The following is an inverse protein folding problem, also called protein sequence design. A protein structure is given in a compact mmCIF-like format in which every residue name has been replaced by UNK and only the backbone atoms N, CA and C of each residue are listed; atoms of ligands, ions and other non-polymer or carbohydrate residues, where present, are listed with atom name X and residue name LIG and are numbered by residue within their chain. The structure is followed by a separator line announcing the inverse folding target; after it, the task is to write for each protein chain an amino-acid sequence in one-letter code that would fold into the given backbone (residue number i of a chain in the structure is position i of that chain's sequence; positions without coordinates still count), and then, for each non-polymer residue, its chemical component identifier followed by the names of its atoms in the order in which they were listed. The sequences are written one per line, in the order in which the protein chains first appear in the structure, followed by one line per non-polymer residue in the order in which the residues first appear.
data_IF_403245773055
#
_entry.id   IF_403245773055
#
_cell.length_a   1.000
_cell.length_b   1.000
_cell.length_c   1.000
_cell.angle_alpha   90.00
_cell.angle_beta   90.00
_cell.angle_gamma   90.00
#
_symmetry.space_group_name_H-M   'P 1'
#
loop_
_entity.id
_entity.type
_entity.pdbx_description
1 polymer ?
#
# COMPACT_ATOMS: atom_id res chain seq x y z
N UNK A 1 14.15 -9.93 -16.79
CA UNK A 1 14.88 -8.62 -16.91
C UNK A 1 13.99 -7.76 -17.41
N UNK A 2 12.93 -7.86 -18.20
CA UNK A 2 12.14 -6.87 -18.87
C UNK A 2 11.25 -6.61 -17.40
N UNK A 3 10.47 -8.03 -16.96
CA UNK A 3 9.78 -7.04 -15.87
C UNK A 3 10.05 -6.22 -14.60
N UNK A 4 11.85 -6.38 -14.86
CA UNK A 4 12.26 -5.81 -13.40
C UNK A 4 12.63 -3.85 -13.79
N UNK A 5 13.02 -4.13 -14.56
CA UNK A 5 13.15 -2.86 -15.61
C UNK A 5 11.96 -1.73 -15.58
N UNK A 6 10.59 -2.68 -15.68
CA UNK A 6 9.23 -2.35 -16.41
C UNK A 6 8.94 -1.36 -14.76
N UNK A 7 9.05 -2.29 -13.75
CA UNK A 7 8.59 -1.95 -12.20
C UNK A 7 9.43 -0.95 -11.70
N UNK A 8 11.08 -0.72 -11.93
CA UNK A 8 11.88 0.12 -11.82
C UNK A 8 11.32 1.30 -12.38
N UNK A 9 11.38 1.72 -13.48
CA UNK A 9 10.52 3.08 -14.21
C UNK A 9 9.28 3.22 -13.55
N UNK A 10 8.44 2.63 -13.66
CA UNK A 10 6.93 3.13 -12.46
C UNK A 10 7.02 3.85 -11.13
N UNK A 11 7.53 2.69 -10.42
CA UNK A 11 8.12 3.14 -9.01
C UNK A 11 9.05 4.10 -8.86
N UNK A 12 9.80 5.03 -10.00
CA UNK A 12 10.42 5.91 -10.03
C UNK A 12 10.10 7.28 -10.10
N UNK A 13 8.78 7.23 -11.29
CA UNK A 13 8.04 8.00 -11.36
C UNK A 13 7.11 8.67 -10.28
N UNK A 14 6.28 6.98 -9.49
CA UNK A 14 5.82 7.42 -8.41
C UNK A 14 6.64 8.28 -6.90
N UNK A 15 8.13 7.82 -7.08
CA UNK A 15 8.94 8.46 -6.09
C UNK A 15 9.42 9.77 -6.65
N UNK A 16 9.28 10.23 -7.63
CA UNK A 16 9.27 11.57 -8.11
C UNK A 16 7.88 12.37 -7.55
N UNK A 17 7.11 11.57 -7.60
CA UNK A 17 6.17 12.63 -7.73
C UNK A 17 5.78 12.82 -6.30
N UNK A 18 6.37 11.67 -5.58
CA UNK A 18 6.00 12.05 -4.33
C UNK A 18 6.89 12.54 -3.07
N UNK A 19 8.12 12.91 -3.86
CA UNK A 19 8.92 14.00 -3.73
C UNK A 19 8.64 15.49 -4.20
N UNK A 20 7.96 15.59 -5.20
CA UNK A 20 7.20 17.25 -5.60
C UNK A 20 6.47 17.65 -4.89
N UNK A 21 5.65 16.78 -4.32
CA UNK A 21 4.45 16.77 -3.38
C UNK A 21 4.71 17.09 -2.22
N UNK A 22 5.76 16.64 -1.40
CA UNK A 22 6.40 16.39 -0.20
C UNK A 22 5.87 15.67 0.61
N UNK A 23 5.75 13.99 0.11
CA UNK A 23 4.99 13.38 0.68
C UNK A 23 5.50 12.16 1.01
N UNK A 24 5.42 11.49 2.36
CA UNK A 24 6.16 10.57 2.66
C UNK A 24 6.30 9.54 2.06
N UNK A 25 7.52 8.89 1.54
CA UNK A 25 7.44 7.63 1.45
C UNK A 25 7.83 6.39 2.32
N UNK A 26 7.11 5.36 2.45
CA UNK A 26 7.83 4.04 3.24
C UNK A 26 8.19 2.84 3.05
N UNK A 27 8.95 2.02 2.99
CA UNK A 27 9.37 0.49 2.41
C UNK A 27 8.95 0.23 3.49
N UNK A 28 8.36 -1.48 2.80
CA UNK A 28 8.08 -2.39 3.77
C UNK A 28 8.54 -3.71 2.74
N UNK A 29 9.64 -4.50 3.87
CA UNK A 29 10.16 -5.78 3.35
C UNK A 29 8.60 -7.02 3.14
N UNK A 30 9.12 -7.71 2.26
CA UNK A 30 7.69 -8.80 1.98
C UNK A 30 7.22 -9.63 3.36
N UNK A 31 8.51 -9.30 4.70
CA UNK A 31 8.11 -10.36 5.67
C UNK A 31 7.78 -9.59 6.90
N UNK A 32 8.07 -8.30 6.92
CA UNK A 32 7.09 -7.09 7.67
C UNK A 32 5.59 -7.27 7.08
N UNK A 33 5.04 -7.26 5.76
CA UNK A 33 3.89 -7.17 5.30
C UNK A 33 3.31 -8.48 5.91
N UNK A 34 4.02 -9.63 5.50
CA UNK A 34 3.09 -10.73 5.98
C UNK A 34 3.03 -10.85 7.41
N UNK A 35 4.04 -10.61 8.50
CA UNK A 35 3.79 -10.65 10.29
C UNK A 35 2.90 -9.05 9.98
N UNK A 36 2.97 -8.33 9.67
CA UNK A 36 1.80 -7.39 10.19
C UNK A 36 0.16 -8.07 9.57
N UNK A 37 0.12 -8.90 9.31
CA UNK A 37 -1.22 -9.50 8.35
C UNK A 37 -1.41 -10.57 9.15
N UNK A 38 -0.48 -11.16 9.11
CA UNK A 38 -0.84 -12.93 9.64
C UNK A 38 -0.35 -13.07 11.11
N UNK A 39 0.44 -12.28 11.00
CA UNK A 39 1.40 -12.07 13.00
C UNK A 39 2.50 -13.74 12.40
N UNK A 40 2.89 -14.08 11.15
CA UNK A 40 3.70 -14.56 10.59
C UNK A 40 4.05 -14.53 9.80
N UNK A 41 5.38 -13.81 9.66
CA UNK A 41 6.54 -13.46 8.73
C UNK A 41 6.89 -14.64 7.08
N UNK A 42 6.65 -15.67 7.43
CA UNK A 42 6.57 -16.93 6.32
C UNK A 42 5.13 -17.26 5.76
N UNK A 43 4.54 -17.20 6.17
CA UNK A 43 2.98 -16.93 5.60
C UNK A 43 3.07 -17.15 4.01
N UNK A 44 2.10 -17.80 3.44
CA UNK A 44 1.97 -17.97 2.06
C UNK A 44 1.26 -16.67 1.09
N UNK A 45 0.73 -16.13 0.44
CA UNK A 45 0.16 -15.33 -0.19
C UNK A 45 -0.91 -15.45 -0.28
N UNK A 46 -1.46 -16.76 -0.36
CA UNK A 46 -2.60 -17.34 -0.43
C UNK A 46 -3.29 -16.42 1.08
N UNK A 47 -2.85 -16.81 1.97
CA UNK A 47 -2.74 -16.47 3.30
C UNK A 47 -3.22 -15.26 3.87
N UNK A 48 -2.48 -14.81 3.22
CA UNK A 48 -2.10 -12.53 3.80
C UNK A 48 -3.41 -12.30 3.06
N UNK A 49 -3.79 -13.08 1.89
CA UNK A 49 -5.15 -12.51 0.66
C UNK A 49 -6.49 -12.73 1.74
N UNK A 50 -6.47 -13.78 2.71
CA UNK A 50 -7.41 -14.26 3.33
C UNK A 50 -7.69 -13.37 4.48
N UNK A 51 -6.25 -13.06 5.28
CA UNK A 51 -6.39 -12.05 6.08
C UNK A 51 -6.70 -10.89 6.02
N UNK A 52 -6.51 -10.16 4.62
CA UNK A 52 -6.79 -9.15 3.81
C UNK A 52 -8.28 -8.72 4.33
N UNK A 53 -9.01 -9.74 3.80
CA UNK A 53 -10.48 -10.16 3.27
C UNK A 53 -11.42 -10.07 4.87
N UNK A 54 -10.72 -11.04 5.47
CA UNK A 54 -11.05 -10.73 7.13
C UNK A 54 -10.84 -9.36 7.75
N UNK A 55 -10.19 -9.23 7.76
CA UNK A 55 -9.76 -7.80 8.34
C UNK A 55 -10.56 -6.74 7.75
N UNK A 56 -10.73 -6.65 6.68
CA UNK A 56 -11.52 -5.76 5.67
C UNK A 56 -12.82 -6.16 5.64
N UNK A 57 -13.89 -7.03 6.21
CA UNK A 57 -14.64 -7.31 6.28
C UNK A 57 -15.44 -8.30 4.57
N UNK A 58 -14.40 -7.96 3.94
CA UNK A 58 -14.82 -8.11 2.33
C UNK A 58 -15.83 -9.69 1.99
N UNK A 59 -16.59 -9.19 1.37
CA UNK A 59 -17.79 -10.23 1.43
C UNK A 59 -17.43 -11.21 0.33
N UNK A 60 -16.57 -12.17 1.26
CA UNK A 60 -15.75 -13.37 0.10
C UNK A 60 -16.71 -13.84 -0.88
N UNK A 61 -18.14 -14.30 -1.12
CA UNK A 61 -18.90 -14.64 -2.18
C UNK A 61 -19.40 -13.82 -3.07
N UNK A 62 -19.04 -12.73 -2.99
CA UNK A 62 -19.05 -11.17 -4.24
C UNK A 62 -18.33 -10.55 -4.67
N UNK A 63 -16.58 -10.80 -4.16
CA UNK A 63 -15.96 -9.90 -4.50
C UNK A 63 -14.41 -11.05 -4.66
N UNK A 64 -14.46 -11.63 -5.65
CA UNK A 64 -12.68 -12.05 -6.60
C UNK A 64 -12.04 -11.08 -6.41
N UNK A 65 -11.33 -10.70 -5.00
CA UNK A 65 -10.50 -9.96 -5.13
C UNK A 65 -9.05 -10.44 -6.10
N UNK A 66 -8.74 -9.40 -6.65
CA UNK A 66 -7.04 -9.65 -7.45
C UNK A 66 -6.33 -9.89 -6.57
N UNK A 67 -5.11 -10.38 -7.09
CA UNK A 67 -3.80 -10.69 -6.17
C UNK A 67 -3.26 -9.03 -5.89
N UNK A 68 -3.11 -8.19 -7.17
CA UNK A 68 -2.66 -6.99 -7.11
C UNK A 68 -3.50 -6.11 -6.58
N UNK A 69 -4.47 -6.34 -6.01
CA UNK A 69 -5.75 -5.55 -5.54
C UNK A 69 -5.07 -5.88 -3.79
N UNK A 70 -5.50 -7.15 -3.58
CA UNK A 70 -4.53 -8.05 -2.05
C UNK A 70 -3.36 -7.39 -2.00
N UNK A 71 -2.36 -7.38 -2.11
CA UNK A 71 -1.07 -6.99 -2.13
C UNK A 71 -0.98 -5.42 -1.89
N UNK A 72 -1.57 -4.62 -2.91
CA UNK A 72 -2.00 -3.06 -2.29
C UNK A 72 -2.75 -2.92 -1.03
N UNK A 73 -3.82 -3.58 -0.68
CA UNK A 73 -4.58 -3.75 0.77
C UNK A 73 -3.54 -3.68 1.67
N UNK A 74 -2.84 -5.07 1.79
CA UNK A 74 -1.93 -5.32 2.50
C UNK A 74 -1.11 -4.57 2.89
N UNK A 75 -0.35 -3.98 2.37
CA UNK A 75 1.00 -2.73 2.13
C UNK A 75 -0.23 -1.54 3.01
N UNK A 76 -1.64 -1.14 2.86
CA UNK A 76 -1.93 -0.06 3.30
C UNK A 76 -1.96 -0.62 4.87
N UNK A 77 -2.20 -1.66 5.13
CA UNK A 77 -3.12 -2.33 6.34
C UNK A 77 -1.30 -1.94 7.20
N UNK A 78 -0.48 -2.80 6.74
CA UNK A 78 0.78 -2.79 7.01
C UNK A 78 1.65 -1.32 7.39
N UNK A 79 1.29 -0.67 6.60
CA UNK A 79 1.42 0.83 6.99
C UNK A 79 0.83 1.69 8.29
N UNK A 80 -0.45 1.27 8.11
CA UNK A 80 -1.65 1.59 8.92
C UNK A 80 -0.93 0.79 10.56
N UNK A 81 -0.50 -0.16 10.46
CA UNK A 81 -0.34 -1.19 11.97
C UNK A 81 1.63 -1.03 12.31
N UNK A 82 2.31 -0.01 11.27
CA UNK A 82 3.76 -0.12 11.57
C UNK A 82 4.43 1.48 11.37
N UNK A 83 3.76 1.52 10.45
CA UNK A 83 4.12 3.00 9.82
C UNK A 83 4.32 4.13 10.39
N UNK A 84 4.74 5.59 10.97
CA UNK A 84 4.36 6.90 11.40
C UNK A 84 3.43 7.36 11.26
N UNK A 85 2.72 7.47 12.47
CA UNK A 85 1.46 8.11 12.32
C UNK A 85 1.26 9.15 11.51
N UNK A 86 0.18 8.99 10.81
CA UNK A 86 -0.38 10.15 9.60
C UNK A 86 -0.17 11.63 10.05
N UNK A 87 0.41 12.33 9.94
CA UNK A 87 -0.05 13.94 10.08
C UNK A 87 -1.44 14.03 8.89
N UNK A 88 -2.23 14.62 9.47
CA UNK A 88 -3.53 15.11 8.05
C UNK A 88 -2.93 15.14 6.82
N UNK A 89 -3.36 14.63 6.11
CA UNK A 89 -3.15 14.89 4.63
C UNK A 89 -3.17 16.17 4.25
N UNK A 90 -2.89 17.06 4.28
CA UNK A 90 -3.23 18.38 3.45
C UNK A 90 -3.53 18.44 1.89
N UNK A 91 -5.07 18.48 1.90
CA UNK A 91 -5.32 17.36 -0.10
C UNK A 91 -4.51 18.55 -0.62
N UNK A 92 -4.07 17.44 -1.90
CA UNK A 92 -3.70 18.88 -2.97
C UNK A 92 -4.59 19.36 -3.93
N UNK A 93 -5.09 20.64 -3.46
CA UNK A 93 -6.27 21.32 -4.01
C UNK A 93 -6.46 22.68 -2.98
N UNK A 94 -5.97 22.36 -2.17
CA UNK A 94 -6.07 24.00 -0.90
C UNK A 94 -5.54 24.81 -1.34
N UNK A 95 -4.48 24.65 -2.27
CA UNK A 95 -3.69 26.40 -2.63
C UNK A 95 -4.16 27.15 -3.75
N UNK A 96 -4.90 25.99 -4.72
CA UNK A 96 -5.36 26.94 -5.47
C UNK A 96 -6.41 27.44 -5.66
N UNK A 97 -7.29 27.98 -4.84
CA UNK A 97 -8.32 28.31 -4.27
C UNK A 97 -8.18 29.48 -4.11
N UNK A 98 -7.11 29.82 -3.58
CA UNK A 98 -6.90 30.81 -2.82
C UNK A 98 -5.82 32.35 -3.79
N UNK A 99 -5.75 32.16 -4.92
CA UNK A 99 -5.66 33.27 -6.14
C UNK A 99 -7.25 33.24 -6.88
N UNK A 100 -8.10 34.09 -5.70
CA UNK A 100 -8.63 35.53 -6.78
C UNK A 100 -8.59 36.53 -6.01
#
# INVERSE_FOLDING_TARGET
MRAALALGSTRGVAMLLAAQHAMPVTEYNPTQVKMAITGYGRAEKQQVKEMVIRILGLNSSALKLSEDSSDALALCICHINMGPRLSPVERPGSRLQKRK
#
